data_IF_315969415833
#
_entry.id   IF_315969415833
#
_cell.length_a   1.000
_cell.length_b   1.000
_cell.length_c   1.000
_cell.angle_alpha   90.00
_cell.angle_beta   90.00
_cell.angle_gamma   90.00
#
_symmetry.space_group_name_H-M   'P 1'
#
loop_
_entity.id
_entity.type
_entity.pdbx_description
1 polymer ?
#
# COMPACT_ATOMS: atom_id res chain seq x y z
N UNK A 1 24.69 32.82 -30.07
CA UNK A 1 23.32 32.14 -30.13
C UNK A 1 23.45 30.85 -29.83
N UNK A 2 24.24 30.37 -30.44
CA UNK A 2 24.07 28.73 -30.13
C UNK A 2 24.52 27.97 -28.76
N UNK A 3 25.16 28.80 -28.02
CA UNK A 3 25.81 28.46 -26.44
C UNK A 3 24.40 28.24 -25.44
N UNK A 4 23.59 29.21 -25.65
CA UNK A 4 22.12 29.27 -24.81
C UNK A 4 21.13 28.32 -24.94
N UNK A 5 20.81 27.72 -26.51
CA UNK A 5 20.24 26.90 -26.88
C UNK A 5 20.35 25.55 -26.52
N UNK A 6 22.26 25.13 -26.13
CA UNK A 6 22.94 24.01 -25.23
C UNK A 6 22.65 23.40 -23.94
N UNK A 7 23.04 25.00 -23.34
CA UNK A 7 21.80 24.90 -21.56
C UNK A 7 20.71 24.39 -21.62
N UNK A 8 19.81 25.46 -22.20
CA UNK A 8 18.11 24.80 -22.36
C UNK A 8 18.20 23.46 -22.48
N UNK A 9 18.69 22.88 -23.37
CA UNK A 9 18.83 21.15 -23.53
C UNK A 9 20.05 20.26 -22.56
N UNK A 10 20.65 21.07 -21.46
CA UNK A 10 20.96 20.65 -20.43
C UNK A 10 20.24 20.31 -19.44
N UNK A 11 19.41 21.44 -19.25
CA UNK A 11 18.06 21.86 -18.37
C UNK A 11 17.04 20.76 -18.28
N UNK A 12 16.69 20.41 -19.38
CA UNK A 12 16.04 19.59 -19.55
C UNK A 12 16.33 18.51 -19.33
N UNK A 13 16.82 18.01 -19.81
CA UNK A 13 17.90 16.62 -19.48
C UNK A 13 17.83 16.13 -17.91
N UNK A 14 18.57 17.32 -17.27
CA UNK A 14 18.33 17.33 -15.51
C UNK A 14 17.07 17.40 -15.18
N UNK A 15 16.13 17.76 -15.53
CA UNK A 15 15.03 17.92 -15.14
C UNK A 15 13.77 16.50 -15.59
N UNK A 16 14.04 16.12 -16.73
CA UNK A 16 13.91 14.71 -16.67
C UNK A 16 14.14 13.54 -15.86
N UNK A 17 15.55 13.49 -15.58
CA UNK A 17 16.62 13.02 -14.58
C UNK A 17 15.66 13.01 -13.33
N UNK A 18 15.61 13.88 -12.90
CA UNK A 18 14.94 14.24 -11.13
C UNK A 18 13.57 13.65 -11.28
N UNK A 19 12.85 13.85 -12.43
CA UNK A 19 11.40 13.38 -12.25
C UNK A 19 11.29 11.35 -11.93
N UNK A 20 12.89 11.07 -12.43
CA UNK A 20 12.50 9.14 -12.94
C UNK A 20 13.44 8.68 -11.34
N UNK A 21 13.56 10.06 -10.50
CA UNK A 21 14.15 9.58 -9.35
C UNK A 21 13.23 9.00 -8.06
N UNK A 22 11.90 9.43 -8.11
CA UNK A 22 10.91 8.56 -7.28
C UNK A 22 11.11 7.06 -8.01
N UNK A 23 11.93 6.44 -6.87
CA UNK A 23 11.80 4.81 -7.06
C UNK A 23 10.83 4.58 -6.72
N UNK A 24 9.58 4.41 -7.68
CA UNK A 24 9.02 3.34 -7.37
C UNK A 24 9.62 2.20 -7.60
N UNK A 25 9.60 2.08 -6.62
CA UNK A 25 9.42 0.28 -6.60
C UNK A 25 8.58 -0.23 -7.13
N UNK A 26 8.93 -1.01 -8.75
CA UNK A 26 8.35 -2.15 -9.21
C UNK A 26 8.19 -2.98 -8.47
N UNK A 27 7.08 -3.09 -7.16
CA UNK A 27 6.61 -4.27 -6.96
C UNK A 27 6.20 -5.20 -7.99
N UNK A 28 7.31 -6.21 -8.31
CA UNK A 28 7.02 -7.37 -8.82
C UNK A 28 5.64 -7.82 -8.60
N UNK A 29 4.25 -7.09 -9.02
CA UNK A 29 3.03 -7.73 -8.24
C UNK A 29 3.28 -9.30 -8.15
N UNK A 30 3.22 -9.52 -7.08
CA UNK A 30 3.92 -11.05 -6.24
C UNK A 30 2.69 -11.71 -7.16
N UNK A 31 2.68 -13.10 -7.33
CA UNK A 31 1.58 -14.08 -8.19
C UNK A 31 0.75 -13.80 -7.38
N UNK A 32 0.94 -13.86 -5.81
CA UNK A 32 -0.24 -13.79 -4.84
C UNK A 32 -1.15 -12.15 -4.93
N UNK A 33 -0.56 -11.37 -5.54
CA UNK A 33 -1.00 -9.92 -6.33
C UNK A 33 -2.33 -10.01 -7.14
N UNK A 34 -1.74 -11.02 -7.69
CA UNK A 34 -2.43 -11.08 -9.37
C UNK A 34 -3.13 -11.84 -9.25
N UNK A 35 -3.65 -13.00 -8.20
CA UNK A 35 -5.22 -14.02 -8.15
C UNK A 35 -5.79 -13.14 -7.50
N UNK A 36 -6.87 -13.37 -7.73
CA UNK A 36 -8.07 -13.27 -6.69
C UNK A 36 -8.80 -14.18 -6.12
N UNK A 37 -8.46 -13.98 -4.97
CA UNK A 37 -9.19 -15.03 -4.13
C UNK A 37 -10.58 -14.35 -3.39
N UNK A 38 -11.00 -15.78 -3.13
CA UNK A 38 -12.31 -16.50 -3.20
C UNK A 38 -12.52 -15.64 -1.41
N UNK A 39 -11.78 -16.52 -0.22
CA UNK A 39 -11.17 -16.38 0.70
C UNK A 39 -10.20 -15.48 1.29
N UNK A 40 -9.65 -14.53 2.25
CA UNK A 40 -8.55 -14.61 3.03
C UNK A 40 -8.83 -14.76 4.33
N UNK A 41 -7.86 -15.26 5.24
CA UNK A 41 -8.23 -14.94 6.33
C UNK A 41 -6.76 -14.96 7.36
N UNK A 42 -6.69 -14.01 7.91
CA UNK A 42 -5.66 -14.04 8.82
C UNK A 42 -5.89 -14.52 10.12
N UNK A 43 -4.59 -15.59 10.42
CA UNK A 43 -5.06 -15.48 12.05
C UNK A 43 -3.98 -14.83 12.32
N UNK A 44 -3.90 -14.63 13.96
CA UNK A 44 -3.57 -13.48 14.54
C UNK A 44 -3.47 -12.07 14.20
N UNK A 45 -4.91 -11.41 13.98
CA UNK A 45 -5.41 -10.00 13.24
C UNK A 45 -4.28 -9.06 14.17
N UNK A 46 -4.09 -9.12 15.14
CA UNK A 46 -3.30 -8.25 15.97
C UNK A 46 -1.87 -8.29 15.04
N UNK A 47 -1.56 -9.04 14.64
CA UNK A 47 -0.59 -8.96 13.58
C UNK A 47 -0.15 -7.64 12.63
N UNK A 48 -1.08 -7.18 12.41
CA UNK A 48 -1.71 -6.17 11.29
C UNK A 48 -1.70 -5.02 11.73
N UNK A 49 -1.84 -4.95 13.27
CA UNK A 49 -1.97 -3.21 14.30
C UNK A 49 -1.23 -1.84 13.51
N UNK A 50 0.08 -2.42 12.97
CA UNK A 50 0.64 -1.32 12.36
C UNK A 50 0.55 -1.17 10.80
N UNK A 51 -0.27 -0.32 10.44
CA UNK A 51 -0.28 0.20 9.15
C UNK A 51 0.70 0.35 8.11
N UNK A 52 1.87 1.17 8.19
CA UNK A 52 3.38 1.15 7.88
C UNK A 52 3.85 0.33 7.55
N UNK A 53 4.04 -1.19 8.30
CA UNK A 53 4.52 -1.97 8.45
C UNK A 53 4.26 -3.09 6.69
N UNK A 54 5.24 -3.24 5.76
CA UNK A 54 5.03 -3.73 4.61
C UNK A 54 4.52 -4.90 4.46
N UNK A 55 4.24 -5.88 5.97
CA UNK A 55 3.57 -7.26 5.75
C UNK A 55 1.41 -6.88 5.91
N UNK A 56 1.10 -5.53 6.85
CA UNK A 56 -0.03 -4.53 6.44
C UNK A 56 -0.17 -4.52 4.80
N UNK A 57 0.91 -3.60 4.67
CA UNK A 57 0.62 -2.72 2.97
C UNK A 57 0.68 -4.42 2.09
N UNK A 58 1.19 -4.81 2.28
CA UNK A 58 1.04 -6.67 1.41
C UNK A 58 -0.16 -6.89 1.51
N UNK A 59 -0.92 -7.26 2.50
CA UNK A 59 -2.25 -8.11 2.46
C UNK A 59 -3.77 -7.08 2.47
N UNK A 60 -3.32 -5.81 2.51
CA UNK A 60 -4.36 -4.77 2.16
C UNK A 60 -4.48 -4.87 0.95
N UNK A 61 -3.29 -4.94 -0.05
CA UNK A 61 -3.02 -4.94 -1.78
C UNK A 61 -3.75 -5.97 -2.04
N UNK A 62 -3.92 -7.26 -1.24
CA UNK A 62 -4.49 -8.89 -1.85
C UNK A 62 -5.96 -8.44 -2.20
N UNK A 63 -6.27 -9.12 -3.04
CA UNK A 63 -7.72 -8.66 -3.56
C UNK A 63 -8.52 -10.25 -3.45
N UNK A 64 -9.56 -9.84 -2.56
CA UNK A 64 -10.38 -11.02 -2.13
C UNK A 64 -12.37 -10.48 -2.13
N UNK A 65 -12.78 -11.56 -2.13
CA UNK A 65 -14.51 -11.25 -1.56
C UNK A 65 -14.53 -11.45 -0.62
N UNK A 66 -14.45 -13.06 0.44
CA UNK A 66 -14.27 -12.57 1.84
C UNK A 66 -13.14 -12.19 2.11
N UNK A 67 -13.26 -12.12 3.57
CA UNK A 67 -11.97 -11.25 4.39
C UNK A 67 -12.55 -11.43 5.84
N UNK A 68 -11.59 -12.74 6.41
CA UNK A 68 -11.53 -13.13 8.28
C UNK A 68 -10.38 -12.62 8.84
N UNK A 69 -10.46 -12.12 10.31
CA UNK A 69 -9.61 -11.57 11.12
C UNK A 69 -9.92 -12.43 11.62
N UNK A 70 -8.96 -13.57 12.23
CA UNK A 70 -8.97 -14.45 13.63
C UNK A 70 -8.09 -13.92 14.68
N UNK A 71 -8.52 -13.09 16.30
CA UNK A 71 -7.69 -12.80 17.04
C UNK A 71 -8.03 -13.89 18.21
N UNK A 72 -7.39 -14.21 19.07
CA UNK A 72 -7.14 -14.97 20.21
C UNK A 72 -6.89 -13.04 21.37
N UNK A 73 -6.57 -12.14 20.96
CA UNK A 73 -6.12 -11.01 21.80
C UNK A 73 -7.40 -9.72 21.30
N UNK A 74 -7.83 -9.36 22.64
CA UNK A 74 -8.91 -8.59 22.48
C UNK A 74 -8.51 -7.34 21.91
N UNK A 75 -8.74 -6.43 20.73
CA UNK A 75 -8.41 -5.38 20.26
C UNK A 75 -8.62 -4.16 20.58
N UNK A 76 -7.10 -3.96 22.17
CA UNK A 76 -7.59 -3.11 23.04
C UNK A 76 -6.16 -2.06 22.82
N UNK A 77 -5.44 -1.76 22.24
CA UNK A 77 -4.09 -0.62 22.43
C UNK A 77 -4.34 0.37 21.93
N UNK A 78 -4.83 0.64 20.88
CA UNK A 78 -4.92 1.88 19.92
C UNK A 78 -5.92 2.11 19.22
N UNK A 79 -6.49 3.25 19.02
CA UNK A 79 -7.41 3.69 17.95
C UNK A 79 -7.07 2.89 16.42
N UNK A 80 -5.87 3.16 16.48
CA UNK A 80 -5.47 3.09 14.89
C UNK A 80 -5.32 1.60 14.68
N UNK A 81 -5.11 0.59 15.52
CA UNK A 81 -5.41 -0.86 15.40
C UNK A 81 -6.63 -1.43 15.11
N UNK A 82 -7.80 -0.52 15.51
CA UNK A 82 -9.17 -0.61 15.01
C UNK A 82 -8.82 -0.24 13.71
N UNK A 83 -9.09 1.06 12.88
CA UNK A 83 -8.16 1.42 12.07
C UNK A 83 -8.17 0.09 11.07
N UNK A 84 -6.85 -0.10 11.38
CA UNK A 84 -6.14 -1.25 10.73
C UNK A 84 -6.84 -2.12 10.02
N UNK A 85 -7.83 -3.30 11.25
CA UNK A 85 -8.52 -4.01 11.18
C UNK A 85 -10.09 -3.52 9.98
N UNK A 86 -10.87 -2.57 10.13
CA UNK A 86 -11.33 -1.85 9.83
C UNK A 86 -10.90 -1.92 7.65
N UNK A 87 -10.03 -1.59 7.61
CA UNK A 87 -9.15 -1.36 6.75
C UNK A 87 -8.74 -2.45 5.96
N UNK A 88 -8.76 -3.67 6.39
CA UNK A 88 -8.12 -5.19 5.99
C UNK A 88 -9.64 -5.13 5.92
N UNK A 89 -11.05 -5.32 6.50
CA UNK A 89 -12.12 -6.22 5.97
C UNK A 89 -12.75 -5.08 4.64
N UNK A 90 -12.46 -4.33 4.37
CA UNK A 90 -13.19 -2.93 3.48
C UNK A 90 -14.61 -2.66 3.71
N UNK A 91 -14.91 -2.42 5.25
CA UNK A 91 -15.95 -2.78 5.05
C UNK A 91 -16.71 -1.42 5.19
N UNK A 92 -17.24 -0.91 3.70
CA UNK A 92 -17.99 0.19 2.98
C UNK A 92 -18.98 0.70 4.15
N UNK A 93 -19.21 2.31 4.46
CA UNK A 93 -17.74 3.28 4.10
C UNK A 93 -16.73 3.54 4.23
N UNK A 94 -16.24 3.21 5.36
CA UNK A 94 -15.35 3.09 6.59
C UNK A 94 -13.74 2.42 6.10
N UNK A 95 -13.98 1.53 4.40
CA UNK A 95 -12.67 0.83 4.26
C UNK A 95 -12.19 1.63 3.44
N UNK A 96 -12.04 3.14 3.32
CA UNK A 96 -11.15 3.66 2.29
C UNK A 96 -11.05 5.13 3.13
N UNK A 97 -9.73 5.83 2.83
CA UNK A 97 -9.84 6.94 3.26
C UNK A 97 -9.95 8.10 2.33
N UNK A 98 -11.45 8.63 2.57
CA UNK A 98 -11.80 9.79 2.18
C UNK A 98 -10.53 10.92 2.67
N UNK A 99 -9.69 11.16 1.83
CA UNK A 99 -9.00 12.55 1.44
C UNK A 99 -9.05 13.47 0.36
#
# INVERSE_FOLDING_TARGET
>A
EVKRAVALAAKEKRAKAASSASGKVKSTCSILHQVYWHRIVLDEAHAIKARQSNTSQAVFDLHAEFRWALSGTPLQNRVGELYSAIRYLRSDPFGYYFC
#
